data_IF_405468253107
#
_entry.id   IF_405468253107
#
_cell.length_a   1.000
_cell.length_b   1.000
_cell.length_c   1.000
_cell.angle_alpha   90.00
_cell.angle_beta   90.00
_cell.angle_gamma   90.00
#
_symmetry.space_group_name_H-M   'P 1'
#
loop_
_entity.id
_entity.type
_entity.pdbx_description
1 polymer ?
#
# COMPACT_ATOMS: atom_id res chain seq x y z
N UNK A 1 -9.41 -23.63 -2.09
CA UNK A 1 -8.04 -23.09 -2.69
C UNK A 1 -8.28 -23.52 -4.13
N UNK A 2 -9.41 -23.83 -4.44
CA UNK A 2 -9.92 -24.66 -5.79
C UNK A 2 -9.45 -23.21 -6.47
N UNK A 3 -9.79 -22.37 -6.74
CA UNK A 3 -9.02 -21.18 -7.41
C UNK A 3 -7.36 -21.31 -7.99
N UNK A 4 -7.01 -21.65 -6.96
CA UNK A 4 -5.56 -22.05 -7.18
C UNK A 4 -4.79 -22.61 -8.08
N UNK A 5 -5.51 -24.12 -7.70
CA UNK A 5 -5.86 -25.22 -8.39
C UNK A 5 -6.06 -25.08 -10.04
N UNK A 6 -7.32 -24.25 -10.92
CA UNK A 6 -7.66 -23.77 -11.77
C UNK A 6 -6.80 -23.64 -12.60
N UNK A 7 -6.22 -22.18 -11.72
CA UNK A 7 -4.96 -21.05 -12.38
C UNK A 7 -3.84 -22.38 -12.68
N UNK A 8 -3.69 -22.93 -11.75
CA UNK A 8 -2.53 -23.91 -12.00
C UNK A 8 -2.97 -24.36 -13.66
N UNK A 9 -3.67 -25.42 -13.07
CA UNK A 9 -4.07 -26.53 -14.65
C UNK A 9 -4.08 -25.48 -15.63
N UNK A 10 -4.80 -24.44 -15.64
CA UNK A 10 -4.98 -23.44 -17.25
C UNK A 10 -3.42 -23.40 -17.62
N UNK A 11 -2.44 -23.35 -16.77
CA UNK A 11 -1.38 -22.77 -17.06
C UNK A 11 -1.29 -20.89 -16.67
N UNK A 12 -2.07 -20.32 -15.89
CA UNK A 12 -2.29 -19.08 -16.11
C UNK A 12 -1.33 -18.35 -14.56
N UNK A 13 -0.36 -17.65 -15.15
CA UNK A 13 0.41 -17.24 -14.66
C UNK A 13 -0.36 -15.97 -13.24
N UNK A 14 0.04 -16.11 -11.96
CA UNK A 14 -0.40 -15.68 -10.96
C UNK A 14 0.60 -15.65 -9.59
N UNK A 15 -0.13 -14.52 -8.29
CA UNK A 15 0.98 -14.53 -7.44
C UNK A 15 -0.63 -14.31 -6.30
N UNK A 16 -0.15 -14.02 -5.04
CA UNK A 16 -1.39 -14.26 -3.96
C UNK A 16 -1.31 -12.82 -3.14
N UNK A 17 -2.16 -11.80 -2.51
CA UNK A 17 -1.95 -10.94 -1.89
C UNK A 17 -2.38 -11.50 -0.59
N UNK A 18 -1.50 -10.97 0.63
CA UNK A 18 -1.75 -11.32 2.03
C UNK A 18 -1.51 -10.25 2.65
N UNK A 19 -2.15 -9.80 3.46
CA UNK A 19 -2.57 -8.60 4.75
C UNK A 19 -1.81 -9.13 6.00
N UNK A 20 -1.07 -8.64 6.29
CA UNK A 20 0.17 -8.76 7.69
C UNK A 20 -0.79 -7.61 8.78
N UNK A 21 -1.38 -8.79 9.79
CA UNK A 21 -1.99 -8.25 10.90
C UNK A 21 -1.04 -8.95 12.40
N UNK A 22 -0.81 -7.90 13.54
CA UNK A 22 -0.60 -8.41 14.73
C UNK A 22 -0.58 -9.67 14.82
N UNK A 23 -1.49 -10.04 14.50
CA UNK A 23 -1.71 -11.84 15.16
C UNK A 23 -1.35 -13.24 13.91
N UNK A 24 -1.28 -12.36 12.70
CA UNK A 24 -0.96 -13.85 11.45
C UNK A 24 0.39 -13.53 11.14
N UNK A 25 1.32 -12.47 11.53
CA UNK A 25 2.65 -12.18 11.59
C UNK A 25 3.59 -13.30 11.39
N UNK A 26 3.32 -14.35 12.57
CA UNK A 26 4.34 -15.76 12.75
C UNK A 26 3.66 -16.67 11.44
N UNK A 27 2.63 -16.78 11.03
CA UNK A 27 2.02 -17.69 10.05
C UNK A 27 3.23 -17.30 8.94
N UNK A 28 2.08 -16.05 8.53
CA UNK A 28 2.17 -15.45 7.14
C UNK A 28 3.48 -15.12 6.82
N UNK A 29 4.66 -15.29 7.76
CA UNK A 29 5.80 -14.84 6.96
C UNK A 29 6.60 -15.99 8.22
N UNK A 30 6.21 -17.30 7.73
CA UNK A 30 6.94 -18.79 7.67
C UNK A 30 7.29 -19.08 6.41
N UNK A 31 8.82 -20.23 6.73
CA UNK A 31 8.87 -20.58 5.38
C UNK A 31 7.40 -21.77 4.68
N UNK A 32 6.91 -22.77 6.12
CA UNK A 32 5.69 -23.45 5.58
C UNK A 32 4.40 -22.52 4.81
N UNK A 33 4.43 -21.41 5.15
CA UNK A 33 3.13 -20.69 4.48
C UNK A 33 3.34 -20.69 3.06
N UNK A 34 4.60 -19.57 2.69
CA UNK A 34 5.17 -19.29 1.25
C UNK A 34 6.00 -20.86 0.62
N UNK A 35 5.72 -22.08 1.06
CA UNK A 35 6.42 -23.84 0.35
C UNK A 35 4.72 -23.95 -0.05
N UNK A 36 3.79 -23.48 0.80
CA UNK A 36 2.52 -24.07 0.78
C UNK A 36 1.77 -23.20 -0.78
N UNK A 37 1.82 -22.24 -0.91
CA UNK A 37 1.83 -21.44 -2.42
C UNK A 37 2.57 -21.75 -3.55
N UNK A 38 3.80 -21.80 -3.05
CA UNK A 38 4.87 -22.21 -4.42
C UNK A 38 4.17 -23.62 -4.80
N UNK A 39 4.29 -24.38 -3.89
CA UNK A 39 3.88 -26.07 -4.49
C UNK A 39 2.30 -25.94 -5.22
N UNK A 40 1.77 -25.10 -4.99
CA UNK A 40 0.52 -24.48 -5.37
C UNK A 40 0.75 -23.65 -6.95
N UNK A 41 1.77 -23.64 -7.69
CA UNK A 41 2.36 -22.76 -8.71
C UNK A 41 1.66 -20.94 -8.98
N UNK A 42 1.97 -20.70 -7.35
CA UNK A 42 2.16 -19.20 -7.24
C UNK A 42 3.39 -18.39 -7.70
N UNK A 43 3.55 -17.65 -8.42
CA UNK A 43 4.39 -17.16 -9.28
C UNK A 43 5.25 -15.84 -8.32
N UNK A 44 4.54 -15.06 -7.25
CA UNK A 44 4.81 -14.12 -6.76
C UNK A 44 3.45 -14.58 -5.33
N UNK A 45 4.22 -13.27 -4.14
CA UNK A 45 3.52 -12.98 -3.30
C UNK A 45 3.40 -11.61 -3.07
N UNK A 46 2.63 -10.68 -2.37
CA UNK A 46 2.67 -9.20 -2.18
C UNK A 46 1.73 -9.57 -0.68
N UNK A 47 2.99 -8.78 0.25
CA UNK A 47 2.36 -8.46 1.75
C UNK A 47 1.61 -7.06 1.57
N UNK A 48 1.07 -6.87 2.63
CA UNK A 48 0.50 -5.86 2.73
C UNK A 48 0.33 -5.33 4.38
N UNK A 49 0.84 -4.26 4.80
CA UNK A 49 0.09 -4.30 6.23
C UNK A 49 -1.06 -3.54 6.40
N UNK A 50 -1.38 -4.19 7.65
CA UNK A 50 -3.02 -3.67 7.56
C UNK A 50 -3.03 -2.04 7.86
N UNK A 51 -4.21 -1.72 7.39
CA UNK A 51 -4.75 0.15 8.05
C UNK A 51 -6.06 -0.63 8.31
N UNK A 52 -6.00 0.17 10.03
CA UNK A 52 -8.01 0.08 10.55
C UNK A 52 -8.25 1.02 9.48
N UNK A 53 -8.81 0.93 8.46
CA UNK A 53 -9.82 1.64 7.79
C UNK A 53 -10.87 0.78 6.94
N UNK A 54 -12.10 0.72 7.20
CA UNK A 54 -13.17 0.61 6.87
C UNK A 54 -14.18 0.65 7.88
N UNK A 55 -15.83 -0.08 7.22
CA UNK A 55 -16.86 0.23 8.50
C UNK A 55 -16.68 -0.32 9.59
N UNK A 56 -16.01 -1.15 9.70
CA UNK A 56 -15.40 -1.88 10.79
C UNK A 56 -14.31 -1.92 11.00
N UNK A 57 -13.47 -1.43 11.82
CA UNK A 57 -12.26 -0.83 11.66
C UNK A 57 -11.66 -1.83 12.93
N UNK A 58 -10.33 -3.05 12.72
CA UNK A 58 -9.78 -3.34 13.98
C UNK A 58 -8.50 -3.05 14.33
N UNK A 59 -8.55 -1.78 15.04
CA UNK A 59 -7.32 -1.11 15.62
C UNK A 59 -6.07 -1.79 16.03
N UNK A 60 -6.54 -2.70 16.58
CA UNK A 60 -5.81 -4.02 17.50
C UNK A 60 -4.86 -4.87 16.18
N UNK A 61 -5.66 -5.14 15.07
CA UNK A 61 -4.63 -5.61 14.14
C UNK A 61 -3.74 -4.95 13.49
N UNK A 62 -3.57 -4.21 13.69
CA UNK A 62 -2.36 -2.83 13.26
C UNK A 62 -1.14 -3.24 14.25
N UNK A 63 -0.49 -3.16 13.08
CA UNK A 63 1.15 -3.44 13.48
C UNK A 63 1.86 -2.91 14.73
N UNK A 64 2.52 -2.83 15.27
CA UNK A 64 3.41 -1.84 16.37
C UNK A 64 4.60 -1.51 15.55
N UNK A 65 5.21 -1.08 16.50
CA UNK A 65 6.57 -0.53 15.43
C UNK A 65 7.79 -1.84 15.53
N UNK A 66 7.75 -2.37 16.85
CA UNK A 66 8.77 -3.37 16.69
C UNK A 66 8.45 -4.42 15.21
N UNK A 67 7.01 -4.69 15.67
CA UNK A 67 6.55 -5.76 14.51
C UNK A 67 6.71 -5.19 12.90
N UNK A 68 6.84 -3.55 12.79
CA UNK A 68 6.92 -3.15 11.50
C UNK A 68 8.53 -3.36 10.83
N UNK A 69 9.53 -3.46 12.34
CA UNK A 69 11.11 -3.98 11.59
C UNK A 69 11.38 -5.55 11.79
N UNK A 70 10.35 -6.42 12.26
CA UNK A 70 10.39 -7.45 12.15
C UNK A 70 9.62 -7.76 11.01
N UNK A 71 8.86 -7.32 10.61
CA UNK A 71 8.09 -7.86 9.10
C UNK A 71 9.57 -7.82 8.05
N UNK A 72 9.87 -6.49 7.95
CA UNK A 72 11.29 -6.09 7.20
C UNK A 72 11.68 -7.04 7.42
N UNK A 73 12.54 -7.12 8.28
CA UNK A 73 13.93 -8.29 8.41
C UNK A 73 13.51 -9.72 7.94
N UNK A 74 12.27 -10.12 8.47
CA UNK A 74 11.52 -11.40 7.92
C UNK A 74 11.78 -11.31 6.78
N UNK A 75 11.23 -10.31 5.65
CA UNK A 75 10.31 -10.75 4.22
C UNK A 75 12.21 -10.75 3.78
N UNK A 76 13.09 -9.83 4.08
CA UNK A 76 14.54 -10.27 3.69
C UNK A 76 14.82 -11.31 3.87
N UNK A 77 15.08 -12.03 5.06
CA UNK A 77 15.64 -13.78 4.68
C UNK A 77 14.71 -14.21 4.24
N UNK A 78 13.44 -14.38 3.56
CA UNK A 78 12.11 -15.00 3.01
C UNK A 78 13.10 -15.18 1.72
N UNK A 79 13.31 -13.51 1.28
CA UNK A 79 13.47 -13.49 -0.05
C UNK A 79 14.70 -14.30 -0.68
N UNK A 80 15.45 -14.53 0.55
CA UNK A 80 17.03 -15.50 -0.13
C UNK A 80 16.69 -16.84 0.19
N UNK A 81 15.29 -17.55 0.85
CA UNK A 81 15.78 -18.65 0.78
C UNK A 81 14.49 -19.69 -0.08
N UNK A 82 13.32 -18.84 -0.68
CA UNK A 82 12.19 -19.07 -1.28
C UNK A 82 12.03 -18.78 -2.87
N UNK A 83 12.63 -19.80 -3.97
CA UNK A 83 11.90 -19.62 -4.95
C UNK A 83 10.40 -18.76 -5.86
N UNK A 84 10.18 -17.46 -5.06
CA UNK A 84 8.87 -16.91 -5.02
C UNK A 84 9.43 -15.82 -5.15
N UNK A 85 8.39 -14.71 -5.94
CA UNK A 85 9.14 -13.20 -5.94
C UNK A 85 8.23 -12.50 -4.34
N UNK A 86 8.44 -12.44 -3.48
CA UNK A 86 7.89 -11.19 -2.61
C UNK A 86 7.79 -10.17 -2.77
N UNK A 87 6.82 -9.39 -2.75
CA UNK A 87 6.80 -7.98 -3.38
C UNK A 87 6.03 -7.23 -1.78
N UNK A 88 6.97 -6.10 -1.95
CA UNK A 88 6.64 -5.22 -0.61
C UNK A 88 6.53 -3.72 -1.52
N UNK A 89 5.87 -2.82 -1.30
CA UNK A 89 5.28 -1.53 -1.96
C UNK A 89 5.76 -0.13 -0.79
N UNK A 90 6.26 -0.58 0.19
CA UNK A 90 6.59 0.16 1.45
C UNK A 90 7.93 0.85 1.60
N UNK A 91 8.89 -0.27 1.18
CA UNK A 91 10.43 0.41 1.59
C UNK A 91 11.09 0.37 -0.24
N UNK A 92 11.84 1.45 -0.03
CA UNK A 92 13.01 1.63 -1.16
C UNK A 92 14.00 0.38 -1.20
N UNK A 93 14.66 0.40 -2.19
CA UNK A 93 16.07 -0.43 -1.84
C UNK A 93 17.11 -0.60 -0.81
N UNK A 94 17.49 1.22 -0.47
CA UNK A 94 18.16 1.62 0.85
C UNK A 94 16.97 1.64 1.99
N UNK A 95 15.92 0.85 1.75
CA UNK A 95 15.16 0.45 3.29
C UNK A 95 14.34 1.80 3.71
N UNK A 96 14.26 2.68 3.11
CA UNK A 96 13.64 4.12 3.35
C UNK A 96 11.70 3.72 3.01
N UNK A 97 11.14 4.23 3.51
CA UNK A 97 9.88 4.14 3.75
C UNK A 97 9.13 4.83 2.56
N UNK A 98 8.05 4.39 1.91
CA UNK A 98 7.92 4.81 0.51
C UNK A 98 5.91 5.25 0.51
N UNK A 99 5.65 6.03 -0.05
CA UNK A 99 4.12 6.29 -0.35
C UNK A 99 3.95 6.32 -1.73
N UNK A 100 3.40 5.28 -2.52
CA UNK A 100 3.40 5.35 -4.17
C UNK A 100 2.21 6.82 -4.26
N UNK A 101 1.49 6.59 -3.11
CA UNK A 101 0.30 7.70 -3.55
C UNK A 101 1.00 8.94 -3.77
N UNK A 102 1.69 9.47 -2.54
CA UNK A 102 2.47 10.76 -2.38
C UNK A 102 3.50 10.69 -3.89
N UNK A 103 3.80 10.11 -4.45
CA UNK A 103 4.99 9.73 -5.50
C UNK A 103 4.55 9.97 -7.18
N UNK A 104 3.03 9.76 -6.88
CA UNK A 104 2.22 9.90 -7.80
C UNK A 104 1.99 8.60 -9.09
N UNK A 105 2.48 7.39 -8.35
CA UNK A 105 2.49 6.41 -8.93
C UNK A 105 1.43 5.88 -9.81
N UNK A 106 0.66 5.94 -8.96
CA UNK A 106 -1.10 5.59 -9.53
C UNK A 106 -2.07 6.31 -8.57
N UNK A 107 -2.90 6.15 -9.52
CA UNK A 107 -4.56 6.91 -8.69
C UNK A 107 -5.24 5.55 -8.98
N UNK A 108 -6.43 5.68 -7.92
CA UNK A 108 -7.62 4.90 -7.20
C UNK A 108 -9.26 5.26 -8.35
N UNK A 109 -9.02 4.69 -9.20
CA UNK A 109 -10.85 4.82 -9.52
C UNK A 109 -12.20 3.80 -8.64
N UNK A 110 -12.42 5.21 -8.48
CA UNK A 110 -13.36 4.13 -7.17
C UNK A 110 -14.78 3.59 -8.01
N UNK A 111 -15.55 2.70 -7.68
CA UNK A 111 -17.10 2.34 -8.31
C UNK A 111 -17.81 3.22 -8.54
N UNK A 112 -17.80 4.46 -8.07
CA UNK A 112 -18.71 5.66 -8.64
C UNK A 112 -17.72 6.57 -9.75
N UNK A 113 -16.86 5.95 -9.95
CA UNK A 113 -16.14 7.05 -11.42
C UNK A 113 -14.98 7.86 -10.67
N UNK A 114 -15.09 7.76 -8.97
CA UNK A 114 -14.34 9.20 -8.35
C UNK A 114 -12.50 8.90 -8.79
N UNK A 115 -12.18 10.19 -8.97
CA UNK A 115 -10.74 9.93 -9.00
C UNK A 115 -10.02 10.58 -7.59
N UNK A 116 -9.53 9.11 -7.02
CA UNK A 116 -9.10 8.95 -5.62
C UNK A 116 -7.65 8.62 -5.68
N UNK A 117 -6.94 9.46 -4.72
CA UNK A 117 -5.63 9.47 -4.29
C UNK A 117 -4.75 8.03 -4.33
N UNK A 118 -5.76 7.02 -3.15
CA UNK A 118 -5.16 6.16 -3.18
C UNK A 118 -6.44 5.03 -2.35
N UNK A 119 -6.39 3.43 -2.73
CA UNK A 119 -7.16 2.55 -2.56
C UNK A 119 -8.06 2.55 -1.14
N UNK A 120 -7.63 3.18 -0.05
CA UNK A 120 -8.27 3.02 0.83
C UNK A 120 -9.06 4.35 1.44
N UNK A 121 -8.86 5.43 0.51
CA UNK A 121 -8.96 6.44 0.41
C UNK A 121 -9.64 7.14 -0.19
N UNK A 122 -11.37 7.12 -0.13
CA UNK A 122 -12.69 7.27 -1.22
C UNK A 122 -13.14 8.49 -1.02
N UNK A 123 -12.39 9.31 -1.40
CA UNK A 123 -12.43 10.96 -1.25
C UNK A 123 -11.85 11.70 -2.39
N UNK A 124 -12.62 12.03 -2.94
CA UNK A 124 -11.88 12.66 -4.75
C UNK A 124 -12.41 14.32 -4.82
N UNK A 125 -12.05 15.24 -5.64
CA UNK A 125 -12.40 16.18 -6.15
C UNK A 125 -13.22 16.12 -7.65
N UNK A 126 -12.56 15.46 -7.95
CA UNK A 126 -12.67 15.00 -9.64
C UNK A 126 -13.60 13.80 -9.77
N UNK A 127 -14.56 13.29 -11.25
CA UNK A 127 -15.25 12.18 -11.41
C UNK A 127 -13.93 11.67 -13.20
N UNK A 128 -14.43 10.59 -13.56
CA UNK A 128 -14.27 10.35 -14.34
C UNK A 128 -14.66 10.63 -15.66
N UNK A 129 -15.93 11.40 -15.26
CA UNK A 129 -17.25 12.08 -16.05
C UNK A 129 -16.84 13.32 -16.58
N UNK A 130 -15.97 14.05 -15.55
CA UNK A 130 -15.25 15.73 -15.72
C UNK A 130 -14.73 16.01 -16.86
N UNK A 131 -14.05 14.99 -17.35
CA UNK A 131 -12.82 14.95 -18.86
C UNK A 131 -13.87 14.29 -19.93
N UNK A 132 -14.69 14.60 -20.26
CA UNK A 132 -15.51 13.39 -21.44
C UNK A 132 -14.78 12.33 -21.82
N UNK A 133 -14.74 11.61 -20.74
CA UNK A 133 -13.97 10.30 -21.08
C UNK A 133 -12.72 10.29 -21.28
N UNK A 134 -11.81 11.76 -21.14
CA UNK A 134 -10.36 11.72 -21.57
C UNK A 134 -10.30 11.91 -19.81
N UNK A 135 -9.29 10.66 -19.34
CA UNK A 135 -8.43 11.16 -17.87
C UNK A 135 -7.23 11.79 -17.88
N UNK A 136 -6.43 11.96 -19.24
CA UNK A 136 -4.85 12.07 -18.80
C UNK A 136 -5.23 13.79 -18.33
N UNK A 137 -5.91 14.42 -19.14
CA UNK A 137 -6.09 16.04 -18.55
C UNK A 137 -7.08 16.07 -17.40
N UNK A 138 -7.24 15.61 -16.65
CA UNK A 138 -8.63 15.78 -15.41
C UNK A 138 -7.34 15.32 -14.29
N UNK A 139 -6.90 13.77 -14.61
CA UNK A 139 -5.78 13.87 -13.54
C UNK A 139 -4.77 14.65 -12.98
N UNK A 140 -3.98 15.16 -14.61
CA UNK A 140 -2.65 16.18 -14.64
C UNK A 140 -3.09 17.27 -14.29
N UNK A 141 -4.79 17.67 -14.59
CA UNK A 141 -4.73 19.46 -14.05
C UNK A 141 -5.50 19.27 -12.67
N UNK A 142 -5.39 18.20 -11.84
CA UNK A 142 -6.16 18.49 -10.44
C UNK A 142 -5.24 18.56 -9.42
N UNK A 143 -5.67 20.07 -9.11
CA UNK A 143 -4.77 20.84 -8.10
C UNK A 143 -5.31 19.67 -6.58
N UNK A 144 -6.59 18.45 -6.42
CA UNK A 144 -6.82 17.79 -5.25
C UNK A 144 -5.63 16.77 -5.09
N UNK A 145 -5.01 16.10 -6.45
CA UNK A 145 -4.32 15.32 -6.32
C UNK A 145 -3.37 15.69 -6.07
N UNK A 146 -2.54 16.36 -6.67
CA UNK A 146 -1.40 17.63 -6.55
C UNK A 146 -1.31 17.84 -5.29
N UNK A 147 -2.07 18.39 -4.46
CA UNK A 147 -2.35 19.47 -3.23
C UNK A 147 -1.98 17.74 -2.08
N UNK A 148 -2.36 16.46 -2.56
CA UNK A 148 -2.01 15.53 -1.85
C UNK A 148 -0.89 14.63 -1.34
N UNK A 149 -0.40 14.82 -2.87
CA UNK A 149 1.36 14.29 -3.19
C UNK A 149 1.94 15.28 -2.27
N UNK A 150 2.06 16.66 -2.31
CA UNK A 150 2.45 17.53 -1.52
C UNK A 150 2.53 17.59 -0.17
N UNK A 151 0.99 17.31 -0.18
CA UNK A 151 0.67 17.15 1.49
C UNK A 151 1.24 16.18 2.31
N UNK A 152 1.14 14.67 1.83
CA UNK A 152 2.23 13.29 2.41
C UNK A 152 3.63 13.79 2.34
N UNK A 153 4.25 14.59 1.42
CA UNK A 153 5.46 14.97 1.09
C UNK A 153 5.70 15.48 2.31
N UNK A 154 5.37 16.37 3.29
CA UNK A 154 5.68 17.05 3.65
C UNK A 154 5.65 16.64 5.15
N UNK A 155 4.76 15.06 5.32
CA UNK A 155 4.69 14.92 6.89
C UNK A 155 5.44 13.71 6.86
N UNK A 156 5.23 12.72 5.77
CA UNK A 156 5.87 11.51 6.49
C UNK A 156 6.20 10.87 4.90
N UNK A 157 7.31 9.98 4.98
CA UNK A 157 7.84 8.64 4.12
C UNK A 157 6.73 7.23 3.87
N UNK A 158 5.93 7.41 4.76
CA UNK A 158 5.71 6.37 4.72
C UNK A 158 3.41 6.28 4.98
N UNK A 159 2.52 5.80 5.59
CA UNK A 159 1.17 6.10 5.44
C UNK A 159 0.71 7.55 6.04
N UNK A 160 0.38 8.37 5.34
CA UNK A 160 -0.30 9.59 5.78
C UNK A 160 -1.69 8.90 6.97
N UNK A 161 -2.30 8.22 6.39
CA UNK A 161 -3.72 7.42 7.08
C UNK A 161 -3.22 7.06 8.54
N UNK A 162 -2.48 6.06 8.85
CA UNK A 162 -1.67 6.27 10.13
C UNK A 162 -1.32 7.18 11.25
N UNK A 163 -0.07 7.58 10.49
CA UNK A 163 0.64 8.92 11.01
C UNK A 163 -0.23 10.31 11.42
N UNK A 164 -1.07 10.63 10.31
CA UNK A 164 -2.00 12.09 10.54
C UNK A 164 -3.36 12.30 10.08
N UNK A 165 -3.82 11.50 10.34
CA UNK A 165 -5.64 11.06 9.97
C UNK A 165 -6.08 12.42 10.29
N UNK A 166 -5.89 13.31 11.44
CA UNK A 166 -6.72 14.34 11.66
C UNK A 166 -6.16 15.62 10.86
N UNK A 167 -5.05 15.65 10.52
CA UNK A 167 -4.96 16.44 9.59
C UNK A 167 -4.95 16.54 7.99
N UNK A 168 -5.45 15.11 7.98
CA UNK A 168 -5.60 14.53 6.41
C UNK A 168 -6.91 15.03 6.60
N UNK A 169 -7.87 15.00 7.12
CA UNK A 169 -9.38 15.70 7.22
C UNK A 169 -9.61 16.60 6.99
N UNK A 170 -8.31 17.70 7.48
CA UNK A 170 -8.07 19.37 7.43
C UNK A 170 -8.14 19.35 5.81
N UNK A 171 -7.39 18.79 5.58
CA UNK A 171 -7.21 18.83 4.38
C UNK A 171 -7.74 18.73 3.17
N UNK A 172 -8.68 17.23 3.33
CA UNK A 172 -9.92 17.16 2.41
C UNK A 172 -10.96 17.90 2.74
N UNK A 173 -11.11 18.65 3.86
CA UNK A 173 -12.21 19.95 3.70
C UNK A 173 -12.08 20.98 2.99
N UNK A 174 -10.23 21.23 3.51
CA UNK A 174 -10.06 22.68 2.75
C UNK A 174 -9.56 22.36 0.81
N UNK A 175 -9.83 21.34 0.53
CA UNK A 175 -9.65 20.98 -0.95
C UNK A 175 -11.52 21.09 -1.53
N UNK A 176 -12.17 20.72 -0.59
CA UNK A 176 -13.74 21.10 -0.76
C UNK A 176 -14.24 19.68 -1.82
N UNK A 177 -12.47 18.50 -0.71
CA UNK A 177 -13.14 17.22 -1.54
C UNK A 177 -14.60 16.43 -1.24
N UNK A 178 -14.97 15.57 -1.80
CA UNK A 178 -16.09 14.75 -1.62
C UNK A 178 -16.12 13.41 -0.86
N UNK A 179 -16.51 12.98 -0.22
CA UNK A 179 -16.89 11.48 0.33
C UNK A 179 -17.36 10.63 -0.75
N UNK A 180 -16.68 9.19 -1.11
CA UNK A 180 -17.28 8.57 -2.11
C UNK A 180 -17.38 7.35 -1.11
N UNK A 181 -16.73 7.20 -0.45
CA UNK A 181 -16.63 5.93 0.80
C UNK A 181 -18.14 4.98 1.29
N UNK A 182 -19.39 5.48 0.99
CA UNK A 182 -20.43 5.49 1.81
C UNK A 182 -20.28 5.05 3.58
N UNK A 183 -19.50 5.60 3.97
CA UNK A 183 -19.33 5.46 5.45
C UNK A 183 -19.19 6.59 6.43
N UNK A 184 -19.26 7.52 6.05
CA UNK A 184 -18.28 8.75 6.51
C UNK A 184 -16.59 8.49 6.65
N UNK A 185 -15.96 8.72 5.63
CA UNK A 185 -14.82 8.77 6.05
C UNK A 185 -14.25 9.92 7.03
N UNK A 186 -14.91 10.77 6.92
CA UNK A 186 -14.12 12.21 7.69
C UNK A 186 -14.42 11.95 9.32
N UNK A 187 -15.61 11.25 9.66
CA UNK A 187 -15.53 11.19 11.06
C UNK A 187 -14.86 9.66 11.57
N UNK A 188 -14.62 8.62 10.92
CA UNK A 188 -13.67 7.69 10.84
C UNK A 188 -12.47 8.18 10.68
N UNK A 189 -11.66 8.65 10.00
CA UNK A 189 -10.21 9.30 10.05
C UNK A 189 -10.53 10.08 11.28
N UNK A 190 -11.09 10.85 11.46
CA UNK A 190 -11.17 12.08 12.77
C UNK A 190 -11.31 11.10 13.89
N UNK A 191 -12.02 10.30 14.49
CA UNK A 191 -11.84 8.94 15.23
C UNK A 191 -10.86 8.10 15.11
N UNK A 192 -9.63 8.26 14.45
CA UNK A 192 -8.57 7.23 14.54
C UNK A 192 -7.52 7.87 15.39
N UNK A 193 -6.88 6.90 15.98
CA UNK A 193 -5.40 7.30 16.75
C UNK A 193 -4.74 7.05 16.00
N UNK A 194 -3.91 7.86 16.35
CA UNK A 194 -2.30 8.49 15.37
C UNK A 194 -1.62 6.88 16.08
N UNK A 195 -0.48 6.59 14.75
CA UNK A 195 0.35 5.16 15.07
C UNK A 195 1.28 5.17 13.91
N UNK A 196 2.65 4.61 14.64
CA UNK A 196 3.05 4.51 13.57
C UNK A 196 3.01 3.05 12.11
N UNK A 197 3.75 3.96 10.95
CA UNK A 197 3.66 3.17 9.67
C UNK A 197 5.08 2.93 9.51
N UNK A 198 5.34 2.03 8.10
CA UNK A 198 6.53 1.83 7.55
C UNK A 198 7.75 3.45 7.79
N UNK A 199 7.36 4.60 8.01
CA UNK A 199 8.34 5.64 8.35
C UNK A 199 8.66 5.60 10.03
N UNK A 200 9.99 4.82 9.79
CA UNK A 200 10.73 4.77 10.92
C UNK A 200 12.26 5.33 10.86
N UNK A 201 12.27 6.45 11.06
CA UNK A 201 13.57 7.70 10.49
C UNK A 201 14.76 6.91 12.02
N UNK A 202 15.56 6.34 10.98
CA UNK A 202 16.71 6.28 11.77
C UNK A 202 16.78 4.61 11.70
N UNK A 203 16.04 3.94 11.54
CA UNK A 203 15.58 2.08 11.54
C UNK A 203 15.53 1.58 10.44
N UNK A 204 15.89 2.51 9.16
CA UNK A 204 15.65 1.73 8.01
C UNK A 204 16.90 0.31 7.68
N UNK A 205 16.11 -0.75 7.09
CA UNK A 205 17.05 -2.04 6.72
C UNK A 205 16.57 -1.70 5.34
N UNK A 206 17.82 -1.81 4.93
CA UNK A 206 18.24 -1.62 3.31
C UNK A 206 18.03 -3.30 2.71
N UNK A 207 17.89 -3.21 1.46
CA UNK A 207 17.83 -4.42 1.00
C UNK A 207 19.00 -5.30 0.72
N UNK A 208 19.55 -6.49 1.20
CA UNK A 208 20.54 -7.16 1.60
C UNK A 208 20.58 -8.01 0.24
N UNK A 209 20.10 -8.33 -0.55
CA UNK A 209 19.82 -9.45 -1.90
C UNK A 209 20.22 -8.55 -3.34
N UNK A 210 20.98 -8.43 -4.05
CA UNK A 210 21.63 -7.72 -5.19
C UNK A 210 19.89 -8.02 -6.22
N UNK A 211 19.48 -8.87 -6.14
CA UNK A 211 18.59 -9.10 -6.97
C UNK A 211 17.18 -8.35 -7.05
N UNK A 212 17.23 -7.79 -5.63
CA UNK A 212 15.96 -6.90 -5.13
C UNK A 212 16.44 -5.85 -5.20
N UNK A 213 17.79 -5.33 -5.02
CA UNK A 213 17.96 -4.02 -5.09
C UNK A 213 17.87 -3.08 -6.45
N UNK A 214 18.25 -4.33 -7.38
CA UNK A 214 17.83 -3.95 -8.98
C UNK A 214 16.37 -4.12 -9.12
N UNK A 215 15.75 -4.53 -8.88
CA UNK A 215 14.44 -4.66 -8.83
C UNK A 215 13.52 -3.10 -8.51
N UNK A 216 14.50 -3.06 -7.00
CA UNK A 216 13.18 -1.97 -6.77
C UNK A 216 14.19 -0.67 -6.91
N UNK A 217 15.04 -0.30 -7.56
CA UNK A 217 15.36 0.72 -8.38
C UNK A 217 15.04 0.88 -9.76
N UNK A 218 14.76 0.01 -10.63
CA UNK A 218 14.25 -0.18 -11.83
C UNK A 218 12.79 -0.78 -12.09
N UNK A 219 12.05 -1.94 -11.47
CA UNK A 219 11.15 -2.45 -12.05
C UNK A 219 9.98 -1.77 -11.27
N UNK A 220 10.02 -1.97 -9.65
CA UNK A 220 8.58 -1.64 -8.29
C UNK A 220 8.41 -0.78 -8.45
N UNK A 221 8.98 0.41 -8.88
CA UNK A 221 8.47 1.63 -8.33
C UNK A 221 8.47 2.70 -9.51
N UNK A 222 8.17 1.87 -11.33
CA UNK A 222 8.07 2.60 -12.28
C UNK A 222 9.87 3.18 -12.71
N UNK A 223 9.97 2.54 -13.90
CA UNK A 223 10.98 3.45 -14.44
C UNK A 223 11.90 4.61 -14.35
N UNK A 224 12.99 4.46 -12.97
CA UNK A 224 13.66 5.66 -12.69
C UNK A 224 13.24 6.55 -11.68
N UNK A 225 11.81 6.39 -11.06
CA UNK A 225 10.81 7.45 -9.76
C UNK A 225 11.71 7.02 -8.60
N UNK A 226 13.27 7.30 -8.34
CA UNK A 226 14.00 7.69 -7.75
C UNK A 226 15.48 8.31 -7.87
#
# INVERSE_FOLDING_TARGET
MDGLSRLQRHGLLYGIATTLTRQNLDECLSDAYLETFIRRGAMYIWYYVYRPVGADPHPEYALTREQLLEVRRRMLALRRRHPILIVDSYWTADGEAFCPAAMGLGFHIGPQGSIEPCPPLSVACETVRDGNGDLFPVINGSRFLRGFQQFVKERTKGCVILEYPQELVQFFREQGARDYSGRDIFAELSALAPRHSQHLPGEEIPEDFWFYRLLKRNVFFGMGAL
#
